data_IF_307043730276
#
_entry.id   IF_307043730276
#
_cell.length_a   1.000
_cell.length_b   1.000
_cell.length_c   1.000
_cell.angle_alpha   90.00
_cell.angle_beta   90.00
_cell.angle_gamma   90.00
#
_symmetry.space_group_name_H-M   'P 1'
#
loop_
_entity.id
_entity.type
_entity.pdbx_description
1 polymer ?
#
# COMPACT_ATOMS: atom_id res chain seq x y z
N UNK A 1 -6.96 15.52 -12.11
CA UNK A 1 -6.04 16.27 -13.10
C UNK A 1 -5.28 15.64 -13.83
N UNK A 2 -5.18 16.24 -15.28
CA UNK A 2 -4.35 15.93 -16.07
C UNK A 2 -2.56 15.26 -16.14
N UNK A 3 -2.55 15.64 -14.68
CA UNK A 3 -1.12 15.45 -14.61
C UNK A 3 -0.83 13.60 -14.28
N UNK A 4 0.67 13.69 -14.87
CA UNK A 4 0.88 11.99 -15.19
C UNK A 4 1.32 12.14 -13.50
N UNK A 5 1.33 10.77 -12.58
CA UNK A 5 1.32 10.45 -11.23
C UNK A 5 2.44 9.30 -11.24
N UNK A 6 2.24 8.19 -11.78
CA UNK A 6 2.95 7.23 -11.85
C UNK A 6 3.40 6.67 -13.42
N UNK A 7 4.29 6.46 -13.75
CA UNK A 7 5.27 5.79 -14.59
C UNK A 7 5.94 4.79 -14.23
N UNK A 8 5.50 3.55 -15.01
CA UNK A 8 5.54 2.31 -15.04
C UNK A 8 6.34 1.47 -16.23
N UNK A 9 6.89 1.31 -16.72
CA UNK A 9 7.99 0.86 -17.61
C UNK A 9 6.93 1.78 -19.40
N UNK A 10 6.60 1.34 -19.91
CA UNK A 10 5.53 2.18 -21.20
C UNK A 10 4.13 2.97 -20.50
N UNK A 11 3.42 2.56 -19.30
CA UNK A 11 2.57 2.42 -18.66
C UNK A 11 2.48 3.84 -17.77
N UNK A 12 1.65 4.81 -18.48
CA UNK A 12 1.43 6.14 -17.36
C UNK A 12 0.27 6.27 -16.83
N UNK A 13 0.22 6.71 -15.66
CA UNK A 13 -1.04 6.89 -14.88
C UNK A 13 -1.38 8.35 -14.22
N UNK A 14 -2.06 8.94 -14.45
CA UNK A 14 -2.62 10.13 -13.96
C UNK A 14 -3.30 10.03 -12.74
N UNK A 15 -3.09 11.26 -11.84
CA UNK A 15 -3.59 11.19 -10.58
C UNK A 15 -5.37 10.51 -10.16
N UNK A 16 -5.68 11.03 -11.33
CA UNK A 16 -7.46 10.58 -11.17
C UNK A 16 -7.51 8.93 -11.35
N UNK A 17 -6.59 8.42 -12.57
CA UNK A 17 -6.56 7.07 -12.59
C UNK A 17 -6.31 6.07 -11.72
N UNK A 18 -5.55 6.67 -11.03
CA UNK A 18 -4.70 5.83 -9.60
C UNK A 18 -5.78 6.28 -8.65
N UNK A 19 -6.80 7.32 -8.19
CA UNK A 19 -7.75 7.08 -7.49
C UNK A 19 -8.33 6.22 -7.92
N UNK A 20 -9.12 6.47 -8.85
CA UNK A 20 -10.56 5.57 -9.19
C UNK A 20 -9.88 4.08 -9.25
N UNK A 21 -8.67 3.75 -9.55
CA UNK A 21 -8.65 2.24 -9.54
C UNK A 21 -8.16 1.73 -8.14
N UNK A 22 -7.43 2.62 -7.22
CA UNK A 22 -7.97 2.50 -5.57
C UNK A 22 -9.47 2.09 -5.02
N UNK A 23 -10.48 3.14 -5.61
CA UNK A 23 -11.77 3.47 -4.61
C UNK A 23 -11.99 1.80 -5.50
N UNK A 24 -11.70 1.73 -6.54
CA UNK A 24 -12.48 0.41 -7.22
C UNK A 24 -11.82 -0.72 -6.34
N UNK A 25 -10.83 -1.11 -6.05
CA UNK A 25 -10.01 -1.73 -4.73
C UNK A 25 -10.98 -2.06 -3.44
N UNK A 26 -10.77 -0.52 -3.02
CA UNK A 26 -11.48 -0.56 -1.83
C UNK A 26 -12.81 -0.83 -1.74
N UNK A 27 -13.71 -0.93 -2.76
CA UNK A 27 -14.89 -1.54 -2.98
C UNK A 27 -15.29 -2.93 -2.88
N UNK A 28 -14.14 -3.19 -3.31
CA UNK A 28 -13.70 -5.02 -3.71
C UNK A 28 -13.50 -5.51 -2.26
N UNK A 29 -12.36 -4.54 -2.09
CA UNK A 29 -12.32 -5.10 -0.27
C UNK A 29 -13.33 -5.30 0.40
N UNK A 30 -14.22 -4.19 0.49
CA UNK A 30 -15.49 -3.90 1.53
C UNK A 30 -16.55 -5.29 1.09
N UNK A 31 -16.90 -5.23 -0.15
CA UNK A 31 -18.44 -5.60 -0.44
C UNK A 31 -17.80 -6.73 -0.57
N UNK A 32 -16.61 -7.80 -1.46
CA UNK A 32 -16.38 -9.07 -1.67
C UNK A 32 -15.28 -9.84 -0.90
N UNK A 33 -14.96 -9.43 0.28
CA UNK A 33 -13.92 -9.66 1.09
C UNK A 33 -14.43 -9.44 2.59
N UNK A 34 -15.46 -8.61 2.68
CA UNK A 34 -15.98 -7.99 4.77
C UNK A 34 -15.14 -7.46 4.85
N UNK A 35 -14.21 -6.76 4.47
CA UNK A 35 -13.05 -5.52 5.10
C UNK A 35 -13.35 -4.91 6.05
N UNK A 36 -13.03 -4.86 7.36
CA UNK A 36 -13.56 -3.72 8.06
C UNK A 36 -12.80 -2.89 8.79
N UNK A 37 -12.59 -1.90 9.13
CA UNK A 37 -11.92 -0.56 9.86
C UNK A 37 -11.18 -1.11 10.70
N UNK A 38 -10.11 -1.51 10.83
CA UNK A 38 -8.72 -2.01 11.74
C UNK A 38 -8.32 -3.25 10.81
N UNK A 39 -9.07 -3.84 10.27
CA UNK A 39 -8.80 -5.32 9.85
C UNK A 39 -7.50 -4.70 9.06
N UNK A 40 -6.60 -6.02 9.29
CA UNK A 40 -5.61 -5.96 8.38
C UNK A 40 -5.31 -6.81 7.10
N UNK A 41 -4.56 -5.73 5.79
CA UNK A 41 -4.44 -6.68 4.89
C UNK A 41 -2.75 -6.65 4.09
N UNK A 42 -2.39 -7.64 4.63
CA UNK A 42 -0.53 -7.99 3.95
C UNK A 42 -0.74 -7.89 2.36
N UNK A 43 0.36 -6.97 1.70
CA UNK A 43 0.71 -7.09 0.47
C UNK A 43 2.29 -7.30 0.05
N UNK A 44 2.52 -7.99 -0.52
CA UNK A 44 4.12 -8.15 -1.18
C UNK A 44 3.86 -8.19 -2.75
N UNK A 45 4.32 -7.42 -3.09
CA UNK A 45 4.95 -7.35 -4.86
C UNK A 45 6.07 -6.16 -5.42
N UNK A 46 6.95 -6.28 -6.43
CA UNK A 46 7.25 -5.34 -7.31
C UNK A 46 6.80 -4.40 -6.82
N UNK A 47 7.80 -3.03 -7.50
CA UNK A 47 7.28 -1.61 -7.60
C UNK A 47 6.10 -1.06 -8.63
N UNK A 48 4.79 -2.18 -8.25
CA UNK A 48 4.07 -1.85 -9.72
C UNK A 48 3.23 -0.93 -9.10
N UNK A 49 2.20 -0.05 -10.19
CA UNK A 49 1.37 0.81 -9.94
C UNK A 49 0.41 0.48 -8.96
N UNK A 50 -0.02 -1.06 -8.67
CA UNK A 50 -1.48 -1.54 -7.84
C UNK A 50 -0.27 -1.64 -6.52
N UNK A 51 0.97 -1.26 -6.36
CA UNK A 51 1.04 -1.15 -4.73
C UNK A 51 0.76 0.10 -4.28
N UNK A 52 0.98 1.17 -5.08
CA UNK A 52 0.37 2.61 -4.49
C UNK A 52 -1.34 2.43 -4.50
N UNK A 53 -1.95 1.76 -5.32
CA UNK A 53 -3.59 1.56 -5.19
C UNK A 53 -4.14 0.08 -4.00
N UNK A 54 -3.42 -0.71 -3.98
CA UNK A 54 -3.04 -1.18 -2.48
C UNK A 54 -3.28 -0.40 -1.22
N UNK A 55 -2.45 0.42 -1.11
CA UNK A 55 -2.23 1.22 -0.08
C UNK A 55 -3.13 2.30 -0.01
N UNK A 56 -3.90 3.02 -0.97
CA UNK A 56 -4.79 4.10 -0.70
C UNK A 56 -5.91 3.61 -0.39
N UNK A 57 -6.50 2.40 -0.95
CA UNK A 57 -7.60 1.61 -1.30
C UNK A 57 -7.42 1.13 0.35
N UNK A 58 -6.60 0.60 1.07
CA UNK A 58 -6.50 0.14 2.31
C UNK A 58 -6.62 1.05 3.69
N UNK A 59 -6.25 1.81 3.02
CA UNK A 59 -6.24 2.89 4.23
C UNK A 59 -7.21 3.88 4.44
N UNK A 60 -8.14 4.09 2.92
CA UNK A 60 -9.48 4.58 2.26
C UNK A 60 -10.42 4.39 3.23
N UNK A 61 -10.36 2.82 3.75
CA UNK A 61 -11.71 2.33 4.10
C UNK A 61 -11.28 2.17 5.58
N UNK A 62 -10.32 2.60 6.60
CA UNK A 62 -9.81 2.72 8.05
C UNK A 62 -9.10 1.12 8.19
N UNK A 63 -8.88 0.07 6.87
CA UNK A 63 -8.52 -0.86 7.17
C UNK A 63 -6.48 -0.86 7.18
N UNK A 64 -5.72 -1.56 7.86
CA UNK A 64 -4.38 -1.28 8.14
C UNK A 64 -3.55 -1.67 6.88
N UNK A 65 -2.97 -1.19 6.29
CA UNK A 65 -1.97 -1.56 5.46
C UNK A 65 -0.87 -1.92 6.03
N UNK A 66 -0.38 -3.37 5.27
CA UNK A 66 0.72 -4.27 5.97
C UNK A 66 2.29 -4.77 4.88
N UNK A 67 2.51 -3.75 4.44
CA UNK A 67 3.28 -3.72 3.23
C UNK A 67 4.21 -4.50 3.81
N UNK A 68 4.91 -5.78 3.14
CA UNK A 68 5.75 -6.71 3.72
C UNK A 68 7.02 -6.41 2.78
N UNK A 69 8.41 -7.12 3.11
CA UNK A 69 9.33 -6.95 2.47
C UNK A 69 9.61 -7.79 1.02
N UNK A 70 9.71 -7.40 -0.31
CA UNK A 70 9.29 -7.83 -1.34
C UNK A 70 10.50 -9.37 -1.88
N UNK A 71 11.50 -9.50 -0.79
CA UNK A 71 12.78 -9.99 -0.94
C UNK A 71 12.31 -11.16 -0.30
N UNK A 72 11.43 -11.08 0.77
CA UNK A 72 10.75 -11.92 1.99
C UNK A 72 10.86 -13.61 1.63
N UNK A 73 11.38 -14.85 1.86
CA UNK A 73 10.97 -16.35 1.74
C UNK A 73 9.43 -16.66 2.25
N UNK A 74 8.88 -17.72 2.17
CA UNK A 74 7.90 -18.24 2.22
C UNK A 74 7.59 -18.02 3.96
N UNK A 75 8.92 -18.58 4.73
CA UNK A 75 8.17 -18.51 6.04
C UNK A 75 8.48 -16.81 6.24
N UNK A 76 9.48 -16.14 6.14
CA UNK A 76 9.21 -14.75 6.25
C UNK A 76 7.90 -14.28 6.08
N UNK A 77 7.57 -14.26 4.71
CA UNK A 77 5.66 -13.81 4.52
C UNK A 77 4.85 -14.56 5.00
N UNK A 78 4.42 -15.58 5.47
CA UNK A 78 4.09 -16.52 5.94
C UNK A 78 4.07 -15.64 8.19
N UNK A 79 5.27 -15.36 8.17
CA UNK A 79 5.42 -14.95 9.57
C UNK A 79 4.65 -13.61 9.48
N UNK A 80 4.99 -12.83 8.53
CA UNK A 80 4.26 -11.06 8.48
C UNK A 80 3.00 -11.05 8.52
N UNK A 81 2.51 -11.93 7.53
CA UNK A 81 0.97 -12.35 7.82
C UNK A 81 0.01 -13.14 8.99
N UNK A 82 1.10 -14.00 9.52
CA UNK A 82 0.46 -14.29 10.67
C UNK A 82 0.40 -13.08 11.91
N UNK A 83 1.42 -12.80 11.80
CA UNK A 83 1.87 -11.92 13.01
C UNK A 83 0.90 -10.24 12.93
N UNK A 84 0.79 -10.05 11.50
CA UNK A 84 0.17 -9.10 11.80
C UNK A 84 -1.63 -9.19 11.81
N UNK A 85 -1.79 -10.69 11.52
CA UNK A 85 -3.31 -11.26 11.73
C UNK A 85 -4.11 -10.42 10.69
N UNK A 86 -3.24 -10.79 9.73
CA UNK A 86 -3.80 -9.97 7.82
C UNK A 86 -4.74 -11.04 7.60
N UNK A 87 -6.03 -9.99 7.01
CA UNK A 87 -7.19 -11.11 6.82
C UNK A 87 -7.25 -11.51 5.24
N UNK A 88 -6.69 -10.96 4.29
CA UNK A 88 -6.36 -10.83 2.75
C UNK A 88 -4.78 -10.65 3.19
N UNK A 89 -4.33 -11.37 1.62
CA UNK A 89 -2.95 -11.46 1.10
C UNK A 89 -2.94 -10.92 -0.57
N UNK A 90 -2.31 -9.64 -1.05
CA UNK A 90 -2.58 -9.37 -2.03
C UNK A 90 -0.84 -9.50 -3.05
N UNK A 91 -0.61 -9.93 -4.11
CA UNK A 91 0.78 -10.03 -4.13
C UNK A 91 0.70 -10.81 -5.37
N UNK A 92 2.13 -10.71 -6.24
CA UNK A 92 2.41 -10.99 -7.33
C UNK A 92 3.11 -12.56 -7.48
N UNK A 93 2.66 -13.04 -9.02
CA UNK A 93 3.45 -14.38 -8.89
C UNK A 93 4.44 -15.28 -8.01
N UNK A 94 5.48 -13.51 -7.65
CA UNK A 94 6.63 -14.99 -7.45
C UNK A 94 6.67 -14.59 -5.78
N UNK A 95 5.77 -13.91 -5.40
CA UNK A 95 5.18 -13.95 -3.81
C UNK A 95 4.23 -14.86 -3.34
N UNK A 96 3.27 -15.19 -4.62
CA UNK A 96 2.27 -16.00 -4.52
C UNK A 96 3.00 -17.38 -4.71
N UNK A 97 3.65 -17.69 -5.36
CA UNK A 97 5.18 -19.06 -5.63
C UNK A 97 5.67 -19.38 -4.16
N UNK A 98 5.66 -18.43 -3.65
CA UNK A 98 6.61 -18.64 -2.16
C UNK A 98 5.70 -18.94 -0.96
N UNK A 99 4.67 -18.39 -1.20
CA UNK A 99 3.48 -18.88 -0.49
C UNK A 99 3.01 -19.95 -0.43
N UNK A 100 3.37 -21.08 -1.51
CA UNK A 100 2.91 -22.01 -1.81
C UNK A 100 2.93 -23.20 -0.55
N UNK A 101 2.02 -23.45 0.21
CA UNK A 101 2.21 -24.47 1.01
C UNK A 101 1.88 -23.42 2.42
N UNK A 102 2.10 -22.96 2.42
CA UNK A 102 1.95 -21.67 3.48
C UNK A 102 0.30 -20.68 3.78
N UNK A 103 -0.02 -20.12 4.97
CA UNK A 103 -1.23 -19.66 4.83
C UNK A 103 -2.20 -20.17 3.70
N UNK A 104 -2.98 -21.13 3.57
CA UNK A 104 -3.89 -21.46 2.49
C UNK A 104 -5.29 -21.23 2.61
N UNK A 105 -5.54 -20.83 3.74
CA UNK A 105 -6.71 -20.49 4.30
C UNK A 105 -7.21 -19.08 3.97
N UNK A 106 -5.81 -18.37 3.89
CA UNK A 106 -6.12 -16.90 3.75
C UNK A 106 -6.61 -16.11 2.70
N UNK A 107 -7.81 -15.56 2.44
CA UNK A 107 -7.66 -15.30 1.05
C UNK A 107 -6.85 -14.46 0.32
N UNK A 108 -6.53 -14.56 -1.32
CA UNK A 108 -5.71 -13.97 -1.93
C UNK A 108 -6.15 -13.18 -2.76
N UNK A 109 -5.41 -11.95 -3.68
CA UNK A 109 -5.22 -11.45 -4.77
C UNK A 109 -3.91 -11.71 -5.57
N UNK A 110 -4.14 -11.64 -6.67
CA UNK A 110 -3.02 -11.39 -7.23
C UNK A 110 -3.18 -10.70 -8.47
N UNK A 111 -1.51 -10.35 -8.47
CA UNK A 111 -1.18 -8.74 -9.47
C UNK A 111 -0.77 -9.44 -10.53
N UNK A 112 -0.73 -9.17 -11.28
CA UNK A 112 -0.57 -9.56 -12.89
C UNK A 112 0.14 -10.72 -13.00
N UNK A 113 -1.07 -11.73 -12.51
CA UNK A 113 -0.73 -13.01 -12.97
C UNK A 113 -1.55 -14.00 -13.13
N UNK A 114 -1.38 -15.47 -13.53
CA UNK A 114 -3.05 -16.13 -13.49
C UNK A 114 -3.21 -16.48 -12.26
N UNK A 115 -4.60 -16.28 -11.34
CA UNK A 115 -4.98 -16.78 -10.13
C UNK A 115 -4.94 -18.09 -9.92
N UNK A 116 -5.70 -18.94 -10.83
CA UNK A 116 -5.50 -20.40 -10.82
C UNK A 116 -4.54 -21.25 -10.77
N UNK A 117 -3.22 -20.83 -10.83
CA UNK A 117 -2.69 -21.30 -9.94
C UNK A 117 -1.98 -21.73 -8.58
N UNK A 118 -2.45 -20.64 -7.41
CA UNK A 118 -2.85 -20.55 -6.55
C UNK A 118 -4.06 -20.75 -5.97
N UNK A 119 -4.05 -21.44 -4.83
CA UNK A 119 -5.17 -21.74 -3.95
C UNK A 119 -5.77 -20.16 -3.43
N UNK A 120 -7.15 -20.42 -2.98
CA UNK A 120 -7.77 -19.31 -2.35
C UNK A 120 -7.20 -17.91 -3.39
N UNK A 121 -7.25 -17.88 -4.53
CA UNK A 121 -6.80 -16.38 -5.09
C UNK A 121 -7.49 -16.29 -6.01
N UNK A 122 -7.91 -14.78 -6.15
CA UNK A 122 -8.41 -14.24 -7.69
C UNK A 122 -7.98 -13.60 -8.27
N UNK A 123 -7.91 -13.13 -9.72
CA UNK A 123 -7.29 -12.10 -10.01
C UNK A 123 -7.76 -10.70 -9.74
N UNK A 124 -6.53 -9.84 -9.50
CA UNK A 124 -6.79 -8.09 -9.46
C UNK A 124 -7.68 -7.40 -10.71
N UNK A 125 -7.64 -8.30 -11.99
CA UNK A 125 -8.11 -7.60 -13.47
C UNK A 125 -9.19 -8.42 -13.23
N UNK A 126 -9.17 -9.37 -12.69
CA UNK A 126 -11.44 -10.10 -12.71
C UNK A 126 -12.19 -9.33 -11.91
N UNK A 127 -11.60 -8.62 -10.57
CA UNK A 127 -12.71 -8.45 -9.86
C UNK A 127 -12.55 -6.67 -9.83
N UNK A 128 -11.49 -5.97 -9.93
CA UNK A 128 -11.25 -4.68 -9.50
C UNK A 128 -11.70 -3.91 -10.98
N UNK A 129 -12.90 -2.76 -10.87
CA UNK A 129 -12.92 -1.95 -11.75
C UNK A 129 -12.61 -0.43 -11.37
N UNK A 130 -12.47 0.64 -12.30
CA UNK A 130 -12.27 1.96 -12.09
C UNK A 130 -13.26 2.66 -11.10
N UNK A 131 -13.97 2.93 -9.77
CA UNK A 131 -14.50 3.85 -9.77
C UNK A 131 -14.11 5.05 -9.23
N UNK A 132 -15.16 6.25 -9.53
CA UNK A 132 -15.24 7.94 -9.24
C UNK A 132 -15.00 7.86 -7.68
N UNK A 133 -15.67 7.13 -6.49
CA UNK A 133 -15.44 7.18 -5.37
C UNK A 133 -15.25 6.19 -4.11
N UNK A 134 -14.59 6.08 -3.08
CA UNK A 134 -14.74 5.21 -2.61
C UNK A 134 -15.98 5.14 -1.33
N UNK A 135 -15.69 4.21 -0.94
CA UNK A 135 -16.39 3.13 -0.06
C UNK A 135 -16.75 4.50 1.43
N UNK A 136 -18.05 4.64 1.92
CA UNK A 136 -17.78 5.52 3.14
C UNK A 136 -17.05 5.23 4.40
N UNK A 137 -16.18 5.81 4.92
CA UNK A 137 -15.37 5.29 6.48
C UNK A 137 -15.46 6.12 7.23
N UNK A 138 -15.90 6.00 8.31
CA UNK A 138 -15.31 6.98 9.77
C UNK A 138 -13.78 6.83 10.40
N UNK A 139 -12.93 7.42 9.71
CA UNK A 139 -11.34 7.31 10.11
C UNK A 139 -11.45 8.56 11.10
N UNK A 140 -10.85 7.84 12.24
CA UNK A 140 -10.21 9.27 13.11
C UNK A 140 -8.24 9.32 12.57
N UNK A 141 -7.94 10.38 13.15
CA UNK A 141 -6.33 11.25 12.81
C UNK A 141 -5.96 9.91 13.86
N UNK A 142 -5.94 9.13 14.61
CA UNK A 142 -5.25 8.50 15.48
C UNK A 142 -5.37 6.61 15.31
N UNK A 143 -6.70 6.37 14.63
CA UNK A 143 -6.76 4.86 13.93
C UNK A 143 -5.56 4.63 13.37
N UNK A 144 -4.98 3.64 13.50
CA UNK A 144 -3.81 2.82 12.59
C UNK A 144 -3.80 2.67 11.51
N UNK A 145 -3.30 3.39 10.17
CA UNK A 145 -3.06 3.12 9.16
C UNK A 145 -1.67 2.48 8.71
N UNK A 146 -0.85 1.83 8.96
CA UNK A 146 0.22 0.77 8.56
C UNK A 146 0.56 0.08 9.59
N UNK A 147 1.18 -1.09 9.12
CA UNK A 147 2.78 -1.68 10.38
C UNK A 147 3.31 -2.37 8.97
N UNK A 148 4.58 -1.55 9.76
CA UNK A 148 5.90 -1.66 8.67
C UNK A 148 6.82 -2.36 9.55
N UNK A 149 7.28 -3.49 8.91
CA UNK A 149 7.99 -4.40 8.86
C UNK A 149 9.85 -4.06 9.01
N UNK A 150 10.98 -3.76 9.99
CA UNK A 150 11.92 -3.69 10.31
C UNK A 150 12.69 -4.79 10.56
N UNK A 151 14.10 -4.54 10.03
CA UNK A 151 15.03 -5.80 10.58
C UNK A 151 15.22 -4.96 12.33
N UNK A 152 14.87 -6.23 13.21
CA UNK A 152 15.19 -6.94 14.56
C UNK A 152 16.55 -6.81 15.00
N UNK A 153 17.25 -6.37 15.39
CA UNK A 153 18.75 -6.75 16.55
C UNK A 153 18.03 -8.34 16.92
N UNK A 154 17.07 -9.01 17.16
CA UNK A 154 16.71 -9.77 18.16
C UNK A 154 15.85 -10.92 17.30
N UNK A 155 16.53 -11.28 15.33
CA UNK A 155 16.40 -12.78 14.55
C UNK A 155 15.17 -11.99 14.26
N UNK A 156 14.02 -11.87 14.70
CA UNK A 156 12.39 -11.56 13.93
C UNK A 156 12.11 -9.93 13.47
N UNK A 157 11.78 -10.07 12.37
CA UNK A 157 10.99 -8.35 12.31
C UNK A 157 10.38 -8.28 12.98
N UNK A 158 10.49 -6.73 13.30
CA UNK A 158 9.04 -6.01 14.30
C UNK A 158 8.37 -5.27 13.17
N UNK A 159 7.33 -5.09 13.65
CA UNK A 159 6.42 -4.34 13.23
C UNK A 159 6.18 -3.19 13.67
N UNK A 160 6.25 -2.17 12.87
CA UNK A 160 6.11 -0.45 13.30
C UNK A 160 4.71 -0.02 12.96
N UNK A 161 3.54 0.29 14.06
CA UNK A 161 2.63 0.83 13.94
C UNK A 161 2.17 2.56 13.42
N UNK A 162 2.21 3.06 12.16
CA UNK A 162 1.76 4.06 12.37
C UNK A 162 0.43 5.01 11.98
N UNK A 163 0.04 5.41 12.37
CA UNK A 163 -1.49 6.18 12.69
C UNK A 163 -1.41 6.74 11.25
N UNK A 164 -2.74 7.37 10.68
CA UNK A 164 -3.37 8.41 9.66
C UNK A 164 -2.56 9.44 10.15
N UNK A 165 -2.67 10.16 10.95
CA UNK A 165 -1.97 11.56 12.04
C UNK A 165 -0.66 11.25 11.20
N UNK A 166 0.46 10.12 11.84
CA UNK A 166 1.49 9.84 11.34
C UNK A 166 1.94 9.96 10.25
N UNK A 167 1.24 9.45 9.26
CA UNK A 167 1.72 9.37 7.83
C UNK A 167 0.96 10.47 7.15
N UNK A 168 0.06 11.37 7.82
CA UNK A 168 -0.19 12.46 6.67
C UNK A 168 0.56 13.60 7.46
N UNK A 169 1.73 13.30 8.50
CA UNK A 169 2.67 14.67 9.32
C UNK A 169 3.74 14.49 8.61
N UNK A 170 4.00 13.65 7.66
CA UNK A 170 5.50 13.11 7.51
C UNK A 170 5.14 13.95 5.84
N UNK A 171 4.71 14.30 5.02
CA UNK A 171 4.72 15.01 4.10
C UNK A 171 4.35 16.66 4.24
N UNK A 172 3.98 16.78 5.00
CA UNK A 172 3.15 18.37 5.38
C UNK A 172 5.04 18.96 6.28
N UNK A 173 5.53 18.12 6.96
CA UNK A 173 6.80 18.76 7.71
C UNK A 173 7.93 18.68 6.52
N UNK A 174 8.04 17.77 5.04
CA UNK A 174 8.64 18.36 3.98
C UNK A 174 8.34 19.48 3.60
N UNK A 175 7.66 19.30 3.40
CA UNK A 175 6.58 20.85 2.59
C UNK A 175 7.13 21.55 3.45
N UNK A 176 6.77 21.87 4.93
CA UNK A 176 7.25 23.15 5.33
C UNK A 176 8.60 23.30 5.29
N UNK A 177 9.32 22.44 5.98
CA UNK A 177 10.95 22.26 5.72
C UNK A 177 11.82 22.95 4.15
N UNK A 178 10.85 22.28 3.07
CA UNK A 178 10.77 23.08 1.69
C UNK A 178 11.07 24.37 1.87
N UNK A 179 9.85 24.89 2.48
CA UNK A 179 9.56 26.65 2.55
C UNK A 179 10.54 27.32 3.27
N UNK A 180 11.16 26.52 4.48
CA UNK A 180 11.72 27.44 5.63
C UNK A 180 13.10 27.58 4.69
N UNK A 181 13.93 26.29 4.01
CA UNK A 181 15.30 26.29 3.38
C UNK A 181 14.97 27.63 2.05
N UNK A 182 13.63 27.67 1.51
CA UNK A 182 13.73 28.57 0.51
C UNK A 182 13.81 29.82 1.07
N UNK A 183 13.45 30.04 2.37
CA UNK A 183 13.91 31.37 2.54
C UNK A 183 15.25 32.08 3.65
N UNK A 184 15.73 30.88 3.64
CA UNK A 184 17.15 31.27 4.09
C UNK A 184 18.55 30.81 2.95
N UNK A 185 19.06 32.25 3.04
CA UNK A 185 19.75 32.93 1.78
C UNK A 185 20.99 32.14 2.63
N UNK A 186 21.93 30.99 2.26
CA UNK A 186 23.30 30.60 2.44
C UNK A 186 24.36 31.13 1.48
N UNK A 187 25.10 32.08 1.98
CA UNK A 187 26.41 32.47 1.34
C UNK A 187 25.93 32.50 -0.15
N UNK A 188 24.66 33.57 -0.63
CA UNK A 188 24.36 34.31 -1.83
C UNK A 188 23.94 32.82 -2.63
N UNK A 189 24.07 31.89 -2.53
CA UNK A 189 23.42 30.50 -3.02
C UNK A 189 21.96 30.10 -2.90
N UNK A 190 20.77 30.62 -3.88
CA UNK A 190 19.78 30.04 -3.74
C UNK A 190 19.69 28.43 -3.50
N UNK A 191 18.92 27.26 -2.53
CA UNK A 191 19.40 26.18 -2.64
C UNK A 191 17.87 26.11 -3.36
N UNK A 192 17.56 26.16 -4.83
CA UNK A 192 16.26 25.73 -5.26
C UNK A 192 15.96 24.46 -4.85
N UNK A 193 14.83 24.38 -3.93
CA UNK A 193 14.00 23.46 -3.43
C UNK A 193 13.13 22.24 -4.48
N UNK A 194 14.20 21.04 -4.79
CA UNK A 194 13.85 19.87 -6.01
C UNK A 194 12.09 19.89 -5.91
N UNK A 195 11.38 20.04 -5.24
CA UNK A 195 9.96 19.71 -4.89
C UNK A 195 9.27 21.00 -4.68
N UNK A 196 9.20 21.65 -5.65
CA UNK A 196 7.45 22.34 -6.22
C UNK A 196 8.03 23.58 -7.77
N UNK A 197 7.48 22.77 -8.27
CA UNK A 197 6.74 23.61 -9.50
C UNK A 197 6.03 21.97 -10.19
N UNK A 198 4.93 22.59 -10.21
CA UNK A 198 3.79 21.62 -10.31
C UNK A 198 2.40 22.03 -9.63
#
# INVERSE_FOLDING_TARGET
GEWDFLAYEEETYTYQEVLNASAGLAHVLVDKFDIKKGDKIAFSMRNYPEWINTYIAVTSIGAVAVPLNSWWQGEELEYGVTHSESKLFIGDDERLHRLQGHIEDTPRISIRCDASKYTNTVAFEDIVSPMESFPEAEIDPEDDASIMYTSGSTGYPKGVVSTHRGVVSAPETWALMGQLASLIEVDGVTQASPIVDG
#
